data_IF_749889482285
#
_entry.id   IF_749889482285
#
_cell.length_a   1.000
_cell.length_b   1.000
_cell.length_c   1.000
_cell.angle_alpha   90.00
_cell.angle_beta   90.00
_cell.angle_gamma   90.00
#
_symmetry.space_group_name_H-M   'P 1'
#
loop_
_entity.id
_entity.type
_entity.pdbx_description
1 polymer ?
#
# COMPACT_ATOMS: atom_id res chain seq x y z
N UNK A 1 14.05 8.82 11.56
CA UNK A 1 12.34 8.45 11.91
C UNK A 1 12.09 7.46 12.94
N UNK A 2 11.54 7.72 13.87
CA UNK A 2 11.18 6.77 15.24
C UNK A 2 10.51 5.47 14.55
N UNK A 3 10.91 4.54 16.06
CA UNK A 3 9.62 3.16 15.19
C UNK A 3 8.47 3.35 15.77
N UNK A 4 7.87 4.51 16.17
CA UNK A 4 6.66 4.50 16.72
C UNK A 4 5.73 4.96 15.55
N UNK A 5 5.91 5.13 14.44
CA UNK A 5 5.70 6.10 13.40
C UNK A 5 5.85 4.75 11.72
N UNK A 6 6.93 3.67 12.11
CA UNK A 6 6.86 3.20 11.52
C UNK A 6 5.29 1.82 11.99
N UNK A 7 6.07 2.06 13.45
CA UNK A 7 4.73 0.70 13.75
C UNK A 7 3.42 1.50 13.35
N UNK A 8 3.05 2.32 13.55
CA UNK A 8 1.57 3.12 13.26
C UNK A 8 1.38 2.72 11.75
N UNK A 9 2.39 3.11 10.76
CA UNK A 9 2.22 2.73 9.38
C UNK A 9 1.54 1.19 8.53
N UNK A 10 1.98 0.05 9.69
CA UNK A 10 1.99 -0.58 9.91
C UNK A 10 0.07 -1.31 10.04
N UNK A 11 -0.26 -0.83 11.28
CA UNK A 11 -1.67 -0.43 11.79
C UNK A 11 -2.48 0.18 10.55
N UNK A 12 -1.85 1.21 9.69
CA UNK A 12 -2.37 1.62 8.90
C UNK A 12 -2.75 0.89 7.60
N UNK A 13 -1.80 -0.02 7.45
CA UNK A 13 -1.49 -1.10 6.49
C UNK A 13 -2.35 -1.80 7.09
N UNK A 14 -2.53 -2.50 7.73
CA UNK A 14 -4.02 -3.07 8.19
C UNK A 14 -5.29 -2.71 8.23
N UNK A 15 -5.47 -1.62 8.33
CA UNK A 15 -6.71 -0.93 8.37
C UNK A 15 -7.09 -0.82 6.86
N UNK A 16 -6.09 -0.19 5.70
CA UNK A 16 -6.19 -0.30 4.60
C UNK A 16 -6.72 -1.69 4.13
N UNK A 17 -5.65 -2.73 4.21
CA UNK A 17 -5.99 -3.57 3.52
C UNK A 17 -7.06 -4.38 4.15
N UNK A 18 -7.44 -3.88 5.02
CA UNK A 18 -9.09 -4.50 5.66
C UNK A 18 -10.22 -4.17 4.70
N UNK A 19 -10.37 -2.83 4.66
CA UNK A 19 -11.05 -2.18 4.31
C UNK A 19 -11.20 -2.47 2.88
N UNK A 20 -10.10 -2.73 1.89
CA UNK A 20 -9.93 -3.09 0.38
C UNK A 20 -10.69 -4.21 0.44
N UNK A 21 -10.11 -5.68 1.13
CA UNK A 21 -10.79 -7.20 1.39
C UNK A 21 -11.74 -7.05 1.54
N UNK A 22 -12.30 -5.92 2.16
CA UNK A 22 -13.86 -6.18 2.66
C UNK A 22 -14.66 -5.64 1.46
N UNK A 23 -14.45 -4.81 0.69
CA UNK A 23 -14.56 -4.40 -0.59
C UNK A 23 -14.63 -5.26 -1.68
N UNK A 24 -13.77 -5.61 -1.84
CA UNK A 24 -13.30 -7.02 -2.61
C UNK A 24 -14.13 -7.95 -2.21
N UNK A 25 -14.28 -8.63 -1.42
CA UNK A 25 -15.11 -9.22 -1.11
C UNK A 25 -16.39 -9.53 -1.07
N UNK A 26 -17.01 -8.19 -0.66
CA UNK A 26 -18.89 -7.69 -0.72
C UNK A 26 -18.85 -8.08 -2.52
N UNK A 27 -17.85 -7.72 -3.12
CA UNK A 27 -17.82 -6.97 -4.62
C UNK A 27 -18.74 -8.84 -5.59
N UNK A 28 -17.48 -9.97 -5.26
CA UNK A 28 -17.09 -10.92 -5.82
C UNK A 28 -17.83 -11.86 -5.04
N UNK A 29 -18.15 -12.55 -3.68
CA UNK A 29 -18.81 -13.62 -2.96
C UNK A 29 -19.20 -13.41 -1.70
N UNK A 30 -20.30 -14.03 -1.39
CA UNK A 30 -21.88 -14.00 -0.79
C UNK A 30 -21.35 -13.40 0.92
N UNK A 31 -20.30 -14.60 1.21
CA UNK A 31 -20.21 -13.96 2.29
C UNK A 31 -18.22 -13.94 2.73
N UNK A 32 -18.28 -13.39 3.22
CA UNK A 32 -16.69 -12.15 3.78
C UNK A 32 -15.83 -13.75 3.83
N UNK A 33 -14.65 -13.42 3.02
CA UNK A 33 -13.54 -14.45 3.13
C UNK A 33 -11.80 -13.32 3.24
N UNK A 34 -11.19 -13.41 4.01
CA UNK A 34 -10.20 -12.54 4.13
C UNK A 34 -9.18 -12.60 3.06
N UNK A 35 -9.31 -13.86 2.73
CA UNK A 35 -8.48 -14.30 1.20
C UNK A 35 -8.95 -14.44 0.22
N UNK A 36 -8.75 -14.39 -0.98
CA UNK A 36 -9.38 -14.75 -1.94
C UNK A 36 -9.47 -16.30 -2.53
N UNK A 37 -10.55 -17.18 -2.27
CA UNK A 37 -10.61 -18.66 -3.03
C UNK A 37 -9.95 -19.09 -3.91
N UNK A 38 -10.08 -18.50 -4.99
CA UNK A 38 -9.70 -18.28 -6.35
C UNK A 38 -7.58 -18.11 -6.24
N UNK A 39 -7.17 -17.35 -4.78
CA UNK A 39 -5.68 -17.57 -4.89
C UNK A 39 -5.02 -19.08 -4.55
N UNK A 40 -3.87 -19.08 -4.83
CA UNK A 40 -3.30 -20.12 -4.31
C UNK A 40 -3.46 -20.13 -2.84
N UNK A 41 -2.99 -19.24 -2.06
CA UNK A 41 -3.29 -19.32 -0.91
C UNK A 41 -4.46 -19.70 -0.29
N UNK A 42 -5.60 -18.95 -0.61
CA UNK A 42 -6.81 -19.06 -0.35
C UNK A 42 -7.28 -20.42 -0.54
N UNK A 43 -6.55 -20.96 -1.36
CA UNK A 43 -7.23 -22.77 -1.77
C UNK A 43 -6.65 -23.15 -0.77
N UNK A 44 -5.61 -23.26 -0.62
CA UNK A 44 -4.82 -24.49 0.09
C UNK A 44 -4.88 -24.08 1.51
N UNK A 45 -5.67 -22.76 1.99
CA UNK A 45 -6.01 -22.46 3.30
C UNK A 45 -7.53 -23.33 3.45
N UNK A 46 -8.61 -23.00 2.44
CA UNK A 46 -9.43 -23.98 2.78
C UNK A 46 -9.62 -25.23 2.01
N UNK A 47 -8.96 -25.94 1.54
CA UNK A 47 -8.54 -27.51 1.19
C UNK A 47 -7.99 -28.14 2.81
N UNK A 48 -7.48 -27.10 2.90
CA UNK A 48 -6.68 -27.72 4.69
C UNK A 48 -7.69 -27.41 5.57
N UNK A 49 -9.13 -26.83 5.78
CA UNK A 49 -9.95 -26.84 6.53
C UNK A 49 -9.22 -25.48 7.46
N UNK A 50 -8.51 -24.77 7.32
CA UNK A 50 -8.01 -24.14 8.13
C UNK A 50 -9.26 -22.73 8.42
N UNK A 51 -9.02 -22.54 10.41
CA UNK A 51 -10.45 -21.43 10.85
C UNK A 51 -9.76 -20.14 9.96
N UNK A 52 -10.83 -19.34 9.46
CA UNK A 52 -11.06 -18.04 8.90
C UNK A 52 -10.24 -17.28 9.56
N UNK A 53 -10.31 -17.40 10.93
CA UNK A 53 -9.67 -16.24 12.12
C UNK A 53 -8.30 -16.61 11.59
N UNK A 54 -7.27 -17.45 11.85
CA UNK A 54 -6.38 -17.76 11.22
C UNK A 54 -5.75 -17.00 9.65
N UNK A 55 -6.59 -17.23 8.86
CA UNK A 55 -6.60 -16.66 7.69
C UNK A 55 -6.57 -15.09 7.52
N UNK A 56 -7.11 -14.71 8.94
CA UNK A 56 -7.04 -13.34 8.62
C UNK A 56 -5.78 -12.66 9.34
N UNK A 57 -5.21 -13.44 10.65
CA UNK A 57 -4.14 -13.13 11.47
C UNK A 57 -2.89 -12.99 10.01
N UNK A 58 -3.14 -13.97 9.42
CA UNK A 58 -2.19 -14.35 8.01
C UNK A 58 -2.46 -12.94 7.63
N UNK A 59 -3.65 -12.53 6.72
CA UNK A 59 -3.85 -11.24 6.11
C UNK A 59 -3.00 -10.26 6.58
N UNK A 60 -3.60 -9.88 8.27
CA UNK A 60 -3.18 -8.58 8.59
C UNK A 60 -2.01 -8.20 9.05
N UNK A 61 -0.79 -9.60 8.86
CA UNK A 61 0.52 -9.84 9.00
C UNK A 61 1.25 -9.29 7.85
N UNK A 62 0.69 -9.36 6.90
CA UNK A 62 1.12 -9.15 5.71
C UNK A 62 1.21 -7.66 5.19
N UNK A 63 -0.17 -7.25 5.23
CA UNK A 63 -0.84 -5.90 5.44
C UNK A 63 0.10 -4.68 6.34
N UNK A 64 0.15 -5.12 7.49
CA UNK A 64 0.95 -4.44 8.24
C UNK A 64 2.36 -4.41 8.15
N UNK A 65 3.40 -5.03 7.27
CA UNK A 65 4.19 -5.26 7.04
C UNK A 65 4.50 -4.25 5.27
N UNK A 66 3.89 -5.02 4.61
CA UNK A 66 3.30 -3.73 4.10
C UNK A 66 3.49 -2.14 3.79
N UNK A 67 2.58 -2.10 4.60
CA UNK A 67 2.35 -0.87 5.58
C UNK A 67 3.44 -0.07 6.57
N UNK A 68 3.85 -1.10 6.92
CA UNK A 68 5.66 -0.84 8.05
C UNK A 68 6.71 -0.63 7.23
N UNK A 69 6.73 -0.97 6.06
CA UNK A 69 7.54 -0.58 4.70
C UNK A 69 7.22 0.14 3.84
N UNK A 70 6.21 1.11 3.75
CA UNK A 70 5.98 2.29 3.15
C UNK A 70 6.20 3.25 4.24
N UNK A 71 5.66 3.18 5.43
CA UNK A 71 6.09 4.22 6.87
C UNK A 71 7.12 4.22 7.08
N UNK A 72 8.14 3.18 5.86
CA UNK A 72 9.72 3.22 6.38
C UNK A 72 10.42 4.28 5.38
N UNK A 73 10.01 4.41 4.25
CA UNK A 73 10.12 4.47 3.03
C UNK A 73 9.55 5.88 3.02
N UNK A 74 9.13 6.49 3.58
CA UNK A 74 9.30 8.00 4.08
C UNK A 74 10.07 8.85 4.34
N UNK A 75 11.41 8.51 5.03
CA UNK A 75 12.74 8.69 5.06
C UNK A 75 13.19 9.23 3.33
N UNK A 76 13.29 8.83 2.70
CA UNK A 76 13.52 8.92 1.35
C UNK A 76 13.18 10.36 0.91
N UNK A 77 12.06 11.10 1.31
CA UNK A 77 11.42 12.51 1.46
C UNK A 77 12.02 13.23 2.49
N UNK A 78 13.22 13.00 2.66
CA UNK A 78 13.78 13.70 3.92
C UNK A 78 15.15 13.90 3.40
N UNK A 79 15.34 13.67 2.58
CA UNK A 79 16.91 13.69 1.59
C UNK A 79 16.82 14.59 0.65
N UNK A 80 17.77 15.37 0.63
CA UNK A 80 18.08 16.81 -0.63
C UNK A 80 18.08 16.20 -2.26
N UNK A 81 16.44 15.61 -1.72
CA UNK A 81 16.98 14.75 -3.70
C UNK A 81 15.39 15.90 -4.26
N UNK A 82 15.36 15.89 -5.65
CA UNK A 82 14.33 16.88 -5.98
C UNK A 82 12.96 15.84 -5.41
N UNK A 83 11.96 16.33 -5.69
CA UNK A 83 10.72 15.81 -5.70
C UNK A 83 10.05 14.26 -6.45
N UNK A 84 10.33 14.42 -7.78
CA UNK A 84 10.60 13.29 -8.50
C UNK A 84 11.55 12.17 -7.97
N UNK A 85 12.58 12.90 -8.13
CA UNK A 85 13.66 11.27 -7.66
C UNK A 85 13.60 10.81 -6.07
N UNK A 86 12.71 11.13 -5.07
CA UNK A 86 12.24 10.87 -4.24
C UNK A 86 10.71 10.34 -4.01
N UNK A 87 9.97 10.30 -5.18
CA UNK A 87 8.77 10.00 -5.53
C UNK A 87 8.73 8.40 -6.34
N UNK A 88 9.57 8.56 -7.43
CA UNK A 88 9.94 7.53 -8.45
C UNK A 88 10.94 6.41 -7.17
N UNK A 89 11.84 6.84 -6.97
CA UNK A 89 12.79 6.04 -5.29
C UNK A 89 11.32 5.34 -4.24
N UNK A 90 10.12 5.68 -3.98
CA UNK A 90 9.67 5.44 -3.26
C UNK A 90 8.56 4.76 -3.88
N UNK A 91 7.92 4.90 -4.97
CA UNK A 91 7.21 4.16 -5.72
C UNK A 91 8.05 3.09 -6.36
N UNK A 92 9.41 2.94 -6.88
CA UNK A 92 9.91 1.53 -7.23
C UNK A 92 10.27 0.42 -5.95
N UNK A 93 10.29 1.44 -4.27
CA UNK A 93 10.38 0.48 -3.25
C UNK A 93 9.16 -0.48 -2.71
N UNK A 94 7.90 0.28 -3.38
CA UNK A 94 6.64 0.23 -2.82
C UNK A 94 5.70 -0.96 -3.65
N UNK A 95 6.52 -0.87 -5.45
CA UNK A 95 6.36 -1.99 -6.04
C UNK A 95 7.09 -3.47 -5.98
N UNK A 96 8.07 -3.11 -5.57
CA UNK A 96 9.20 -4.34 -4.83
C UNK A 96 8.42 -4.58 -3.68
N UNK A 97 7.88 -4.00 -3.27
CA UNK A 97 7.20 -4.76 -2.08
C UNK A 97 6.28 -5.43 -2.17
N UNK A 98 5.34 -5.10 -3.26
CA UNK A 98 3.79 -5.68 -3.28
C UNK A 98 4.34 -7.26 -3.98
N UNK A 99 5.61 -7.52 -4.79
CA UNK A 99 5.46 -8.51 -4.99
C UNK A 99 5.80 -9.44 -4.36
N UNK A 100 6.70 -9.53 -3.00
CA UNK A 100 6.26 -10.56 -2.19
C UNK A 100 5.36 -10.76 -1.81
N UNK A 101 4.48 -9.36 -1.30
CA UNK A 101 3.23 -9.57 -0.82
C UNK A 101 2.62 -10.50 -1.73
N UNK A 102 2.27 -10.49 -3.06
CA UNK A 102 1.75 -10.84 -3.90
C UNK A 102 1.82 -12.55 -3.90
N UNK A 103 2.84 -12.62 -3.60
CA UNK A 103 3.77 -14.22 -3.59
C UNK A 103 3.00 -14.87 -2.21
N UNK A 104 2.89 -14.00 -1.11
CA UNK A 104 2.42 -14.55 -0.10
C UNK A 104 0.96 -14.47 -0.03
N UNK A 105 -0.04 -13.62 -0.62
CA UNK A 105 -1.02 -13.88 -1.26
C UNK A 105 -1.44 -14.90 -1.63
N UNK A 106 -0.74 -15.06 -2.83
CA UNK A 106 -1.15 -16.34 -3.73
C UNK A 106 -2.10 -16.17 -4.77
N UNK A 107 -1.35 -14.72 -5.22
CA UNK A 107 -2.59 -13.80 -6.19
C UNK A 107 -1.15 -14.41 -7.60
N UNK A 108 -0.54 -14.88 -7.53
CA UNK A 108 0.20 -15.34 -9.04
C UNK A 108 0.26 -16.38 -9.29
N UNK A 109 -0.85 -16.84 -10.99
CA UNK A 109 -0.98 -18.02 -10.66
C UNK A 109 0.22 -18.18 -12.09
N UNK A 110 1.31 -19.61 -11.90
CA UNK A 110 2.29 -19.79 -12.71
C UNK A 110 1.70 -20.36 -14.35
N UNK A 111 1.11 -20.30 -14.86
CA UNK A 111 0.67 -20.27 -16.07
C UNK A 111 0.02 -18.90 -17.01
N UNK A 112 -0.31 -17.91 -16.12
CA UNK A 112 -0.59 -16.52 -16.34
C UNK A 112 0.75 -15.69 -15.79
N UNK A 113 1.92 -15.81 -15.12
CA UNK A 113 2.81 -15.09 -14.10
C UNK A 113 3.03 -13.38 -14.70
N UNK A 114 3.46 -13.69 -15.83
CA UNK A 114 3.80 -12.26 -16.54
C UNK A 114 2.69 -11.50 -16.98
N UNK A 115 1.41 -12.00 -16.88
CA UNK A 115 0.34 -10.90 -17.48
C UNK A 115 -0.17 -10.61 -15.96
N UNK A 116 -0.13 -11.49 -15.17
CA UNK A 116 -0.67 -10.98 -13.40
C UNK A 116 0.14 -10.40 -13.42
N UNK A 117 1.54 -10.03 -13.43
CA UNK A 117 2.27 -8.99 -12.82
C UNK A 117 2.18 -7.73 -13.79
N UNK A 118 1.92 -7.87 -14.76
CA UNK A 118 2.01 -6.64 -15.56
C UNK A 118 0.60 -5.42 -14.94
N UNK A 119 -0.52 -6.78 -14.95
CA UNK A 119 -1.52 -6.42 -14.57
C UNK A 119 -1.52 -5.39 -12.81
N UNK A 120 -1.14 -6.41 -12.47
CA UNK A 120 -1.08 -5.78 -10.47
C UNK A 120 -0.23 -4.74 -10.91
N UNK A 121 0.83 -4.21 -12.03
CA UNK A 121 1.75 -3.64 -12.06
C UNK A 121 1.03 -2.05 -12.20
N UNK A 122 0.18 -2.39 -13.44
CA UNK A 122 -0.64 -1.00 -13.64
C UNK A 122 -2.23 -0.85 -12.65
N UNK A 123 -2.64 -1.58 -12.32
CA UNK A 123 -3.52 -1.36 -11.25
C UNK A 123 -2.97 -0.77 -9.81
N UNK A 124 -1.37 -1.01 -9.08
CA UNK A 124 -0.99 -0.19 -8.14
C UNK A 124 -0.35 1.29 -8.89
N UNK A 125 0.04 1.54 -10.37
CA UNK A 125 0.41 2.44 -10.81
C UNK A 125 -0.40 3.50 -10.62
N UNK A 126 -2.01 2.92 -11.32
CA UNK A 126 -3.34 3.77 -11.33
C UNK A 126 -2.92 4.47 -9.89
N UNK A 127 -3.56 3.34 -8.88
CA UNK A 127 -3.50 4.25 -7.56
C UNK A 127 -3.17 4.94 -6.69
N UNK A 128 -1.53 4.52 -6.92
CA UNK A 128 -0.18 5.26 -6.48
C UNK A 128 -0.14 6.87 -7.29
N UNK A 129 -0.55 6.92 -8.57
CA UNK A 129 -0.42 8.00 -8.96
C UNK A 129 -1.21 8.91 -8.99
N UNK A 130 -2.99 8.45 -8.19
CA UNK A 130 -3.67 9.12 -8.22
C UNK A 130 -3.89 9.98 -6.87
N UNK A 131 -3.12 9.31 -5.58
CA UNK A 131 -3.10 9.10 -4.15
C UNK A 131 -1.60 10.40 -3.84
N UNK A 132 -0.71 10.21 -5.21
CA UNK A 132 0.39 11.07 -5.43
C UNK A 132 0.25 12.99 -5.68
N UNK A 133 -0.58 12.74 -6.71
CA UNK A 133 -1.45 13.89 -7.00
C UNK A 133 -1.97 14.59 -6.27
N UNK A 134 -3.09 13.68 -5.31
CA UNK A 134 -3.52 14.80 -4.62
C UNK A 134 -2.94 14.82 -3.56
N UNK A 135 -1.68 14.43 -2.84
CA UNK A 135 -0.91 14.68 -1.77
C UNK A 135 0.22 15.90 -2.33
N UNK A 136 0.46 15.80 -3.18
CA UNK A 136 1.15 17.21 -4.11
C UNK A 136 0.13 17.96 -4.31
N UNK A 137 -0.46 18.02 -4.72
CA UNK A 137 -1.59 19.20 -4.79
C UNK A 137 -1.70 19.84 -3.61
N UNK A 138 -1.97 18.81 -2.56
CA UNK A 138 -2.25 19.38 -0.74
C UNK A 138 -1.02 19.92 -0.72
N UNK A 139 0.01 19.26 -0.32
CA UNK A 139 1.47 19.97 -0.02
C UNK A 139 1.59 21.24 -1.15
N UNK A 140 1.58 21.18 -1.82
CA UNK A 140 2.06 22.67 -2.64
C UNK A 140 1.11 23.45 -2.40
N UNK A 141 -0.55 23.54 -2.12
CA UNK A 141 -1.02 24.61 -1.44
C UNK A 141 -0.40 24.70 -0.03
N UNK A 142 -0.57 24.35 0.62
CA UNK A 142 0.58 24.63 2.15
C UNK A 142 1.67 25.35 1.85
N UNK A 143 2.13 25.00 0.70
CA UNK A 143 3.32 25.69 0.56
C UNK A 143 3.53 27.04 0.18
N UNK A 144 2.63 27.25 -0.21
CA UNK A 144 2.21 28.93 -1.58
C UNK A 144 1.30 29.49 -0.24
N UNK A 145 0.94 28.94 0.55
CA UNK A 145 0.30 29.53 1.96
C UNK A 145 1.07 30.31 3.06
N UNK A 146 2.05 29.14 3.58
CA UNK A 146 3.35 29.82 4.02
C UNK A 146 3.90 30.35 3.39
N UNK A 147 4.29 30.55 2.31
CA UNK A 147 5.07 31.78 1.55
C UNK A 147 4.81 32.87 1.46
N UNK A 148 3.33 33.27 1.51
CA UNK A 148 2.77 34.39 1.72
C UNK A 148 2.84 34.55 2.90
N UNK A 149 2.31 34.37 3.52
CA UNK A 149 2.34 34.52 5.18
C UNK A 149 3.49 35.30 5.89
N UNK A 150 4.70 34.44 5.43
CA UNK A 150 6.33 34.78 5.36
C UNK A 150 6.07 36.27 4.77
N UNK A 151 5.76 36.44 3.37
CA UNK A 151 6.11 37.74 2.67
C UNK A 151 5.22 38.97 3.42
N UNK A 152 4.05 38.44 3.93
CA UNK A 152 3.14 39.92 4.53
C UNK A 152 3.75 39.95 5.51
N UNK A 153 4.28 39.23 6.21
CA UNK A 153 4.95 39.60 7.56
C UNK A 153 6.69 40.55 7.81
N UNK A 154 7.21 40.20 6.60
CA UNK A 154 8.73 40.90 5.95
C UNK A 154 8.21 42.09 5.46
N UNK A 155 6.62 42.88 4.76
CA UNK A 155 6.45 43.42 4.69
C UNK A 155 5.59 44.64 5.75
N UNK A 156 5.67 44.11 7.46
CA UNK A 156 5.31 44.98 7.85
C UNK A 156 6.15 45.18 9.19
#
# INVERSE_FOLDING_TARGET
MKATKIILSGFGGIFIGLGISMLISYLNIPNYLPLDPKSHVGFFFMNHHIHPSIMMLYCMFIWFIFGAVLGYSQVIFQKDWSILKSSLSHYLLAITTLIPVSILAGWLPAATLVGTILSIGVEFSLVYFIVWGLLYLSTKRKIETINRQLQDKNNT
#
